data_IF_826559454645
#
_entry.id   IF_826559454645
#
_cell.length_a   1.000
_cell.length_b   1.000
_cell.length_c   1.000
_cell.angle_alpha   90.00
_cell.angle_beta   90.00
_cell.angle_gamma   90.00
#
_symmetry.space_group_name_H-M   'P 1'
#
loop_
_entity.id
_entity.type
_entity.pdbx_description
1 polymer ?
#
# COMPACT_ATOMS: atom_id res chain seq x y z
N UNK A 1 -0.43 30.95 18.65
CA UNK A 1 0.29 29.72 17.96
C UNK A 1 -0.90 29.85 16.86
N UNK A 2 0.14 30.01 15.78
CA UNK A 2 -0.61 28.81 14.88
C UNK A 2 -0.34 27.16 15.02
N UNK A 3 -0.83 26.10 14.99
CA UNK A 3 -0.92 25.00 14.57
C UNK A 3 -0.14 24.52 14.00
N UNK A 4 1.33 23.61 13.48
CA UNK A 4 1.64 23.52 12.62
C UNK A 4 0.72 22.84 11.37
N UNK A 5 1.49 23.44 9.92
CA UNK A 5 0.60 22.55 9.25
C UNK A 5 0.36 20.64 9.04
N UNK A 6 -0.87 20.77 9.59
CA UNK A 6 -1.09 19.06 9.53
C UNK A 6 -1.45 18.38 8.04
N UNK A 7 -1.00 17.60 8.09
CA UNK A 7 -1.39 16.90 6.47
C UNK A 7 -1.70 15.32 6.92
N UNK A 8 -2.55 14.69 6.44
CA UNK A 8 -3.28 13.12 6.43
C UNK A 8 -2.58 12.38 4.79
N UNK A 9 -1.40 11.28 4.90
CA UNK A 9 -1.06 10.61 4.45
C UNK A 9 -1.98 9.43 4.08
N UNK A 10 -2.69 9.16 3.09
CA UNK A 10 -3.71 7.95 3.45
C UNK A 10 -2.97 6.73 2.56
N UNK A 11 -2.47 5.64 3.01
CA UNK A 11 -1.66 4.56 2.60
C UNK A 11 -2.46 3.66 1.94
N UNK A 12 -1.78 3.35 0.41
CA UNK A 12 -2.11 1.99 -0.56
C UNK A 12 -3.74 1.58 0.02
N UNK A 13 -4.82 2.26 -0.25
CA UNK A 13 -5.84 1.98 -0.09
C UNK A 13 -6.98 1.44 -1.51
N UNK A 14 -5.78 0.30 -1.74
CA UNK A 14 -5.81 -0.19 -3.43
C UNK A 14 -6.81 -1.30 -3.40
N UNK A 15 -7.50 -1.89 -4.86
CA UNK A 15 -8.48 -3.23 -4.70
C UNK A 15 -7.66 -4.24 -3.71
N UNK A 16 -6.18 -4.40 -4.62
CA UNK A 16 -5.42 -5.56 -4.16
C UNK A 16 -4.80 -5.89 -2.20
N UNK A 17 -5.17 -4.61 -2.06
CA UNK A 17 -5.47 -4.96 -0.35
C UNK A 17 -6.36 -5.39 0.35
N UNK A 18 -7.94 -5.27 -0.69
CA UNK A 18 -9.07 -5.14 0.42
C UNK A 18 -9.55 -6.44 -0.04
N UNK A 19 -10.66 -6.74 0.49
CA UNK A 19 -11.36 -7.98 0.44
C UNK A 19 -11.48 -8.60 -1.29
N UNK A 20 -10.91 -9.36 -1.92
CA UNK A 20 -11.02 -10.12 -3.11
C UNK A 20 -9.81 -9.53 -3.47
N UNK A 21 -8.86 -9.24 -3.32
CA UNK A 21 -7.80 -8.56 -4.20
C UNK A 21 -6.43 -9.60 -3.86
N UNK A 22 -5.44 -9.74 -4.52
CA UNK A 22 -4.03 -10.46 -4.73
C UNK A 22 -3.17 -10.36 -3.21
N UNK A 23 -3.72 -9.90 -2.72
CA UNK A 23 -2.84 -9.75 -1.10
C UNK A 23 -3.93 -9.24 -0.32
N UNK A 24 -5.05 -9.54 -0.17
CA UNK A 24 -6.35 -8.94 0.61
C UNK A 24 -6.04 -9.16 2.18
N UNK A 25 -6.11 -7.87 2.43
CA UNK A 25 -6.49 -7.65 4.12
C UNK A 25 -7.63 -7.84 4.31
N UNK A 26 -8.19 -8.63 5.51
CA UNK A 26 -9.17 -8.96 5.86
C UNK A 26 -10.28 -7.53 6.50
N UNK A 27 -11.20 -7.54 6.40
CA UNK A 27 -12.10 -5.89 6.64
C UNK A 27 -11.07 -5.02 6.21
N UNK A 28 -9.91 -4.87 5.30
CA UNK A 28 -9.13 -3.97 5.01
C UNK A 28 -9.98 -2.64 4.36
N UNK A 29 -11.45 -2.97 3.78
CA UNK A 29 -12.32 -1.87 3.16
C UNK A 29 -13.09 -1.30 4.08
N UNK A 30 -13.08 -2.09 5.64
CA UNK A 30 -14.14 -1.65 6.70
C UNK A 30 -13.64 -0.24 6.74
N UNK A 31 -12.40 0.26 6.44
CA UNK A 31 -12.16 1.79 7.15
C UNK A 31 -12.11 3.05 6.32
N UNK A 32 -12.48 2.58 5.00
CA UNK A 32 -12.86 3.17 4.01
C UNK A 32 -13.74 4.89 4.01
N UNK A 33 -14.71 4.64 4.67
CA UNK A 33 -15.74 5.19 5.23
C UNK A 33 -14.97 6.45 6.41
N UNK A 34 -13.99 5.66 7.31
CA UNK A 34 -13.48 6.01 7.87
C UNK A 34 -12.81 7.34 7.62
N UNK A 35 -11.86 6.75 6.82
CA UNK A 35 -10.97 7.92 6.12
C UNK A 35 -11.41 8.52 5.09
N UNK A 36 -12.82 8.47 4.07
CA UNK A 36 -13.59 9.75 3.72
C UNK A 36 -13.52 10.73 4.73
N UNK A 37 -14.54 10.71 5.79
CA UNK A 37 -14.60 11.46 6.40
C UNK A 37 -13.42 12.61 7.58
N UNK A 38 -12.54 11.66 7.34
CA UNK A 38 -10.84 12.36 8.12
C UNK A 38 -10.59 13.39 6.97
N UNK A 39 -10.72 13.08 5.53
CA UNK A 39 -10.25 13.93 4.56
C UNK A 39 -10.86 15.56 4.57
N UNK A 40 -11.80 15.37 4.98
CA UNK A 40 -12.27 17.00 5.33
C UNK A 40 -11.90 17.66 6.49
N UNK A 41 -11.12 17.13 7.49
CA UNK A 41 -10.63 17.61 8.56
C UNK A 41 -8.67 18.26 8.09
N UNK A 42 -8.71 17.70 6.79
CA UNK A 42 -7.14 18.34 6.54
C UNK A 42 -6.77 19.04 5.43
N UNK A 43 -5.91 20.37 5.66
CA UNK A 43 -6.05 20.83 4.36
C UNK A 43 -4.96 20.18 3.08
N UNK A 44 -4.18 19.43 3.43
CA UNK A 44 -3.47 18.43 3.00
C UNK A 44 -3.29 17.25 3.23
N UNK A 45 -3.76 16.60 2.14
CA UNK A 45 -4.32 14.84 2.05
C UNK A 45 -3.41 14.55 0.21
N UNK A 46 -2.82 13.10 1.27
CA UNK A 46 -1.72 12.85 -0.11
C UNK A 46 -2.61 11.46 0.05
N UNK A 47 -2.46 11.09 -0.84
CA UNK A 47 -2.26 9.51 -1.70
C UNK A 47 -1.47 8.48 -1.75
N UNK A 48 -1.49 7.79 -1.34
CA UNK A 48 -0.42 6.68 -1.69
C UNK A 48 -0.82 5.49 -2.56
N UNK A 49 -0.02 5.04 -4.05
CA UNK A 49 -0.16 3.85 -4.60
C UNK A 49 1.01 2.39 -4.35
N UNK A 50 1.08 1.55 -4.18
CA UNK A 50 2.27 1.08 -3.98
C UNK A 50 1.52 0.44 -5.59
N UNK A 51 2.94 0.25 -6.73
CA UNK A 51 2.98 0.80 -8.20
C UNK A 51 3.79 -0.17 -9.07
N UNK A 52 4.10 -1.45 -8.60
CA UNK A 52 4.88 -2.20 -8.95
C UNK A 52 5.10 -2.86 -10.73
N UNK A 53 6.24 -2.97 -10.95
CA UNK A 53 6.18 -3.64 -12.59
C UNK A 53 6.02 -5.14 -12.03
N UNK A 54 5.62 -5.73 -13.02
CA UNK A 54 5.21 -7.44 -12.92
C UNK A 54 6.32 -8.19 -12.54
N UNK A 55 7.87 -8.17 -13.23
CA UNK A 55 8.77 -8.38 -12.79
C UNK A 55 9.35 -7.98 -10.94
N UNK A 56 8.78 -7.06 -10.37
CA UNK A 56 8.96 -6.82 -9.27
C UNK A 56 9.63 -7.94 -8.21
N UNK A 57 10.95 -7.24 -7.44
CA UNK A 57 11.58 -8.50 -7.19
C UNK A 57 11.17 -8.78 -5.65
N UNK A 58 10.25 -7.93 -4.78
CA UNK A 58 9.23 -8.82 -3.55
C UNK A 58 8.24 -9.71 -4.10
N UNK A 59 7.85 -9.64 -5.61
CA UNK A 59 6.98 -11.33 -5.58
C UNK A 59 7.32 -12.20 -5.56
N UNK A 60 6.72 -13.31 -5.29
CA UNK A 60 7.23 -14.77 -5.07
C UNK A 60 7.19 -15.26 -6.59
N UNK A 61 6.43 -14.67 -7.80
CA UNK A 61 6.70 -15.41 -8.83
C UNK A 61 7.58 -15.43 -9.59
N UNK A 62 8.62 -14.20 -9.00
CA UNK A 62 9.75 -13.72 -9.88
C UNK A 62 11.31 -14.52 -9.34
N UNK A 63 10.80 -16.03 -7.87
CA UNK A 63 11.83 -16.56 -7.54
C UNK A 63 11.71 -18.01 -7.68
N UNK A 64 12.73 -18.43 -8.61
CA UNK A 64 12.27 -19.97 -8.79
C UNK A 64 12.00 -20.77 -7.52
N UNK A 65 10.81 -21.36 -7.35
CA UNK A 65 10.16 -21.83 -6.05
C UNK A 65 10.47 -21.63 -5.12
N UNK A 66 10.24 -20.60 -4.76
CA UNK A 66 9.97 -19.16 -3.91
C UNK A 66 8.14 -19.90 -4.06
N UNK A 67 7.73 -19.68 -2.75
CA UNK A 67 6.53 -19.39 -2.52
C UNK A 67 6.01 -18.15 -1.57
N UNK A 68 4.52 -17.43 -1.87
CA UNK A 68 4.25 -16.00 -0.73
C UNK A 68 4.28 -16.54 0.45
N UNK A 69 4.96 -15.02 1.01
CA UNK A 69 5.04 -15.57 2.64
C UNK A 69 6.35 -15.80 3.08
N UNK A 70 7.32 -16.21 1.84
CA UNK A 70 8.35 -16.81 2.07
C UNK A 70 9.65 -16.05 2.53
N UNK A 71 10.65 -15.97 3.06
CA UNK A 71 11.88 -14.87 3.09
C UNK A 71 12.84 -15.26 1.94
N UNK A 72 13.46 -14.28 1.38
CA UNK A 72 14.84 -14.31 0.85
C UNK A 72 15.46 -13.52 1.09
N UNK A 73 16.98 -13.53 0.79
CA UNK A 73 17.95 -12.45 1.00
C UNK A 73 18.65 -11.56 -0.20
N UNK A 74 18.23 -10.31 0.46
CA UNK A 74 18.52 -9.23 -0.84
C UNK A 74 19.15 -8.26 -0.50
N UNK A 75 20.26 -7.27 -1.73
CA UNK A 75 21.58 -6.69 -1.03
C UNK A 75 20.92 -5.88 0.21
N UNK A 76 20.19 -5.43 0.31
CA UNK A 76 19.48 -4.37 1.28
C UNK A 76 18.59 -5.42 2.83
N UNK A 77 18.95 -6.27 2.67
CA UNK A 77 19.21 -7.89 3.85
C UNK A 77 17.50 -7.92 3.54
N UNK A 78 16.88 -9.46 4.47
CA UNK A 78 15.72 -10.31 4.16
C UNK A 78 14.58 -9.22 3.59
N UNK A 79 14.04 -9.80 3.23
CA UNK A 79 13.01 -9.48 2.03
C UNK A 79 11.64 -10.64 2.36
N UNK A 80 10.72 -10.15 2.66
CA UNK A 80 9.46 -11.19 2.47
C UNK A 80 8.47 -10.89 1.02
N UNK A 81 8.78 -12.32 0.25
CA UNK A 81 8.17 -12.37 -1.22
C UNK A 81 6.79 -12.42 -0.86
N UNK A 82 5.73 -11.67 -1.44
CA UNK A 82 4.64 -11.55 -1.75
C UNK A 82 3.91 -11.96 -2.96
N UNK A 83 2.55 -12.40 -2.46
CA UNK A 83 1.83 -12.59 -4.47
C UNK A 83 2.05 -11.38 -4.78
N UNK A 84 1.92 -11.67 -6.48
CA UNK A 84 1.76 -10.12 -7.33
C UNK A 84 0.56 -9.59 -7.16
N UNK A 85 0.54 -8.27 -6.38
CA UNK A 85 -0.30 -7.48 -6.37
C UNK A 85 0.40 -5.96 -6.32
N UNK A 86 -0.96 -5.04 -6.77
CA UNK A 86 -0.42 -3.82 -7.31
C UNK A 86 0.34 -3.28 -8.59
N UNK A 87 0.39 -4.24 -9.60
CA UNK A 87 0.74 -4.08 -10.66
C UNK A 87 0.53 -3.11 -11.77
N UNK A 88 1.33 -2.10 -12.67
CA UNK A 88 1.22 -0.78 -12.89
C UNK A 88 0.07 -0.88 -14.10
N UNK A 89 -1.10 -0.65 -13.88
CA UNK A 89 -1.90 -0.38 -14.97
C UNK A 89 -2.93 -1.42 -14.87
N UNK A 90 -2.47 -2.34 -13.71
CA UNK A 90 -4.29 -3.12 -13.38
C UNK A 90 -5.31 -2.51 -12.65
N UNK A 91 -6.38 -3.57 -12.96
CA UNK A 91 -7.34 -3.68 -11.84
C UNK A 91 -7.14 -2.97 -10.30
N UNK A 92 -6.42 -4.37 -9.87
CA UNK A 92 -5.53 -4.12 -8.92
C UNK A 92 -5.35 -3.18 -8.01
N UNK A 93 -4.52 -2.25 -8.87
CA UNK A 93 -3.65 -1.66 -8.46
C UNK A 93 -4.22 -0.29 -8.23
N UNK A 94 -5.54 -0.10 -8.78
CA UNK A 94 -6.77 0.86 -8.52
C UNK A 94 -6.59 1.52 -7.54
N UNK A 95 -7.18 2.55 -6.50
CA UNK A 95 -7.77 2.91 -5.32
C UNK A 95 -9.22 2.16 -5.41
N UNK A 96 -9.55 1.59 -4.23
CA UNK A 96 -11.01 0.97 -4.22
C UNK A 96 -11.67 1.96 -4.03
N UNK A 97 -13.05 1.66 -5.26
CA UNK A 97 -14.26 2.77 -5.64
C UNK A 97 -14.46 3.16 -4.63
N UNK A 98 -14.70 2.88 -3.35
CA UNK A 98 -15.56 3.83 -2.67
C UNK A 98 -14.54 4.56 -1.83
N UNK A 99 -13.24 4.67 -2.22
CA UNK A 99 -12.78 6.05 -1.74
C UNK A 99 -12.25 6.53 -2.43
N UNK A 100 -13.01 8.34 -2.31
CA UNK A 100 -12.63 9.54 -2.58
C UNK A 100 -11.06 9.78 -3.04
N UNK A 101 -10.86 10.54 -4.02
CA UNK A 101 -9.64 10.51 -4.43
C UNK A 101 -9.77 12.03 -4.84
N UNK A 102 -10.75 12.79 -5.19
CA UNK A 102 -10.65 14.16 -5.56
C UNK A 102 -10.66 14.97 -4.07
N UNK A 103 -10.40 14.45 -2.94
CA UNK A 103 -9.63 15.27 -1.84
C UNK A 103 -8.35 15.57 -2.00
N UNK A 104 -7.64 14.92 -2.85
CA UNK A 104 -5.90 14.17 -3.12
C UNK A 104 -5.02 15.44 -3.60
N UNK A 105 -4.35 16.41 -2.68
CA UNK A 105 -3.95 17.49 -3.61
C UNK A 105 -2.38 16.75 -4.66
N UNK A 106 -2.18 15.56 -4.24
CA UNK A 106 -1.07 14.24 -4.52
C UNK A 106 -1.39 13.13 -4.64
N UNK A 107 -1.12 12.20 -5.40
CA UNK A 107 -0.95 10.70 -5.56
C UNK A 107 0.54 10.11 -5.78
N UNK A 108 1.08 9.77 -4.68
CA UNK A 108 2.54 9.57 -5.08
C UNK A 108 2.25 7.79 -5.04
N UNK A 109 2.91 7.46 -6.06
CA UNK A 109 2.97 6.07 -6.79
C UNK A 109 4.83 5.27 -6.64
N UNK A 110 4.73 4.46 -5.73
CA UNK A 110 6.05 3.92 -5.51
C UNK A 110 5.79 2.00 -4.95
N UNK A 111 7.51 1.74 -5.35
CA UNK A 111 7.70 0.40 -5.05
C UNK A 111 7.77 -0.19 -3.71
N UNK A 112 7.75 0.99 -2.98
CA UNK A 112 8.59 1.04 -1.30
C UNK A 112 8.34 2.25 -0.92
N UNK A 113 7.58 2.41 0.40
CA UNK A 113 7.04 3.37 1.19
C UNK A 113 8.29 3.22 2.32
N UNK A 114 8.51 4.67 2.43
CA UNK A 114 9.49 4.84 3.86
C UNK A 114 9.36 5.93 4.85
N UNK A 115 8.42 5.71 5.69
CA UNK A 115 8.12 6.90 6.30
C UNK A 115 9.18 6.95 7.82
N UNK A 116 9.58 7.89 8.34
CA UNK A 116 10.73 8.33 9.68
C UNK A 116 11.42 7.19 9.84
N UNK A 117 11.91 6.87 8.13
CA UNK A 117 13.23 5.86 7.99
C UNK A 117 12.82 4.42 8.90
N UNK A 118 11.28 4.39 9.07
CA UNK A 118 10.94 2.24 8.42
C UNK A 118 10.23 2.40 7.72
N UNK A 119 10.69 1.19 7.40
CA UNK A 119 9.87 0.22 6.00
C UNK A 119 8.63 -0.34 6.97
N UNK A 120 7.86 0.19 6.44
CA UNK A 120 6.10 -0.59 6.28
C UNK A 120 5.92 -1.74 5.49
N UNK A 121 7.06 -3.09 6.07
CA UNK A 121 5.87 -4.35 4.91
C UNK A 121 5.10 -4.55 6.45
N UNK A 122 3.46 -4.21 6.11
CA UNK A 122 2.45 -4.03 6.84
C UNK A 122 2.20 -5.58 7.47
N UNK A 123 2.69 -6.07 7.96
CA UNK A 123 2.90 -7.69 8.90
C UNK A 123 3.82 -7.34 9.85
N UNK A 124 4.00 -7.14 10.67
CA UNK A 124 4.49 -7.84 11.99
C UNK A 124 3.80 -8.96 12.51
N UNK A 125 4.54 -10.15 12.69
CA UNK A 125 4.06 -11.39 13.08
C UNK A 125 2.80 -12.29 12.94
N UNK A 126 2.86 -13.58 12.66
CA UNK A 126 2.05 -14.38 12.52
C UNK A 126 2.89 -15.88 13.41
N UNK A 127 2.78 -15.83 14.67
CA UNK A 127 2.81 -16.97 15.34
C UNK A 127 1.05 -17.54 15.32
#
# INVERSE_FOLDING_TARGET
MNPAPEALIVIDVQNDFCPGGALAVAEGDAIIDRINGLMDRFATVILTQDWHPASHLSFAANHPGAAPFSLTTMPYGPQVLWPTHCVQGTEGAEFHRDLRTDPAQLVVKAERLVLGGQVYDLYPDRS
#
